data_IF_619333223837
#
_entry.id   IF_619333223837
#
_cell.length_a   1.000
_cell.length_b   1.000
_cell.length_c   1.000
_cell.angle_alpha   90.00
_cell.angle_beta   90.00
_cell.angle_gamma   90.00
#
_symmetry.space_group_name_H-M   'P 1'
#
loop_
_entity.id
_entity.type
_entity.pdbx_description
1 polymer ?
#
# COMPACT_ATOMS: atom_id res chain seq x y z
N UNK A 1 -82.07 -5.98 13.16
CA UNK A 1 -81.61 -4.80 12.70
C UNK A 1 -80.16 -5.25 13.61
N UNK A 2 -78.73 -4.97 12.62
CA UNK A 2 -78.00 -5.37 13.60
C UNK A 2 -77.20 -3.87 13.83
N UNK A 3 -76.76 -3.44 14.91
CA UNK A 3 -77.02 -2.16 15.16
C UNK A 3 -75.44 -1.69 14.77
N UNK A 4 -75.72 -0.63 14.11
CA UNK A 4 -75.05 0.79 12.97
C UNK A 4 -73.54 0.95 14.05
N UNK A 5 -73.63 0.37 15.35
CA UNK A 5 -72.37 0.70 16.45
C UNK A 5 -71.32 -0.17 16.47
N UNK A 6 -71.99 -1.73 16.26
CA UNK A 6 -71.22 -2.64 16.03
C UNK A 6 -70.72 -3.28 14.64
N UNK A 7 -71.30 -2.46 13.63
CA UNK A 7 -70.22 -2.15 12.80
C UNK A 7 -69.16 -1.66 12.56
N UNK A 8 -69.61 -0.19 13.06
CA UNK A 8 -68.50 1.06 13.23
C UNK A 8 -66.96 0.16 13.82
N UNK A 9 -67.21 -0.12 14.76
CA UNK A 9 -66.42 -0.94 15.71
C UNK A 9 -65.38 -1.95 14.86
N UNK A 10 -66.34 -2.86 13.95
CA UNK A 10 -65.49 -3.93 13.13
C UNK A 10 -64.42 -3.34 12.40
N UNK A 11 -65.06 -2.06 11.59
CA UNK A 11 -64.30 -1.80 10.59
C UNK A 11 -63.07 -1.12 11.15
N UNK A 12 -63.07 -0.19 12.47
CA UNK A 12 -62.07 0.06 13.41
C UNK A 12 -60.87 -0.94 13.40
N UNK A 13 -61.13 -1.83 14.15
CA UNK A 13 -60.92 -2.86 14.21
C UNK A 13 -59.99 -3.77 13.12
N UNK A 14 -60.33 -3.93 11.91
CA UNK A 14 -59.75 -3.94 11.07
C UNK A 14 -58.64 -3.44 10.14
N UNK A 15 -58.80 -2.35 10.42
CA UNK A 15 -58.30 -0.91 9.68
C UNK A 15 -57.18 -0.78 10.95
N UNK A 16 -57.34 -1.01 11.96
CA UNK A 16 -56.12 -1.06 13.32
C UNK A 16 -55.29 -2.57 12.72
N UNK A 17 -55.83 -3.26 12.81
CA UNK A 17 -55.06 -4.92 12.83
C UNK A 17 -54.36 -4.76 11.03
N UNK A 18 -54.58 -3.86 10.04
CA UNK A 18 -54.20 -3.76 9.26
C UNK A 18 -52.79 -2.83 9.40
N UNK A 19 -52.79 -1.91 9.90
CA UNK A 19 -51.87 -0.72 10.34
C UNK A 19 -50.30 -2.07 10.52
N UNK A 20 -51.47 -2.50 11.82
CA UNK A 20 -50.24 -3.36 12.42
C UNK A 20 -49.52 -4.27 12.01
N UNK A 21 -49.78 -4.95 10.92
CA UNK A 21 -49.38 -6.10 10.09
C UNK A 21 -48.19 -4.99 9.28
N UNK A 22 -48.71 -4.17 8.82
CA UNK A 22 -47.46 -2.80 7.53
C UNK A 22 -46.98 -2.97 8.70
N UNK A 23 -47.10 -1.91 9.68
CA UNK A 23 -46.03 -1.51 10.74
C UNK A 23 -44.96 -3.06 11.21
N UNK A 24 -45.25 -4.41 11.07
CA UNK A 24 -44.19 -5.46 11.32
C UNK A 24 -43.67 -5.81 10.35
N UNK A 25 -44.50 -5.82 9.12
CA UNK A 25 -43.69 -6.39 7.49
C UNK A 25 -42.68 -5.35 7.88
N UNK A 26 -42.83 -3.84 7.60
CA UNK A 26 -41.34 -2.59 7.52
C UNK A 26 -40.55 -3.31 8.70
N UNK A 27 -40.87 -2.90 10.07
CA UNK A 27 -39.94 -3.85 11.25
C UNK A 27 -38.76 -4.96 10.97
N UNK A 28 -39.55 -5.97 10.16
CA UNK A 28 -39.32 -7.25 9.68
C UNK A 28 -37.80 -6.89 8.69
N UNK A 29 -38.60 -6.04 7.84
CA UNK A 29 -37.59 -5.46 6.53
C UNK A 29 -36.35 -4.99 6.80
N UNK A 30 -36.85 -4.33 7.82
CA UNK A 30 -35.40 -3.21 8.03
C UNK A 30 -34.50 -4.18 9.57
N UNK A 31 -34.72 -5.35 10.11
CA UNK A 31 -34.25 -6.37 10.27
C UNK A 31 -33.29 -6.87 9.68
N UNK A 32 -33.77 -7.29 8.45
CA UNK A 32 -33.45 -8.50 7.12
C UNK A 32 -32.55 -7.88 7.07
N UNK A 33 -32.52 -6.16 6.45
CA UNK A 33 -31.51 -5.15 5.51
C UNK A 33 -30.23 -5.72 6.30
N UNK A 34 -30.06 -5.42 7.39
CA UNK A 34 -29.10 -5.67 8.76
C UNK A 34 -28.13 -6.97 7.64
N UNK A 35 -28.43 -7.51 6.72
CA UNK A 35 -27.22 -8.28 6.25
C UNK A 35 -25.90 -7.86 6.62
N UNK A 36 -25.14 -8.12 7.29
CA UNK A 36 -23.38 -7.72 7.03
C UNK A 36 -23.23 -8.34 6.03
N UNK A 37 -22.72 -7.30 5.25
CA UNK A 37 -21.91 -7.60 3.80
C UNK A 37 -20.77 -8.76 4.03
N UNK A 38 -21.01 -9.84 3.61
CA UNK A 38 -20.06 -11.36 3.98
C UNK A 38 -18.62 -9.89 3.05
N UNK A 39 -17.97 -9.98 4.43
CA UNK A 39 -16.49 -9.43 4.08
C UNK A 39 -16.38 -10.25 3.84
N UNK A 40 -15.47 -9.94 2.41
CA UNK A 40 -14.44 -10.80 2.12
C UNK A 40 -12.96 -10.79 1.95
N UNK A 41 -12.90 -10.44 2.80
CA UNK A 41 -11.67 -10.51 3.50
C UNK A 41 -10.62 -11.53 3.43
N UNK A 42 -9.25 -12.00 3.54
CA UNK A 42 -8.31 -12.88 3.70
C UNK A 42 -8.57 -13.33 5.03
N UNK A 43 -9.12 -14.89 5.55
CA UNK A 43 -9.41 -15.36 7.01
C UNK A 43 -8.21 -15.64 7.56
N UNK A 44 -6.60 -16.28 6.53
CA UNK A 44 -5.54 -16.45 6.92
C UNK A 44 -4.82 -14.75 7.09
N UNK A 45 -4.81 -14.09 6.60
CA UNK A 45 -4.00 -13.21 6.95
C UNK A 45 -4.68 -12.93 7.90
N UNK A 46 -5.99 -12.48 8.05
CA UNK A 46 -6.46 -11.63 9.27
C UNK A 46 -6.08 -12.76 11.05
N UNK A 47 -5.82 -13.77 10.86
CA UNK A 47 -5.37 -15.05 12.04
C UNK A 47 -4.32 -14.65 12.23
N UNK A 48 -3.33 -14.12 11.02
CA UNK A 48 -1.94 -14.55 11.41
C UNK A 48 -1.49 -13.00 12.50
N UNK A 49 -2.04 -12.17 11.64
CA UNK A 49 -2.35 -10.46 11.90
C UNK A 49 -3.05 -10.42 13.58
N UNK A 50 -3.64 -11.08 13.76
CA UNK A 50 -4.48 -11.47 15.65
C UNK A 50 -3.64 -12.40 15.79
N UNK A 51 -2.87 -13.31 15.66
CA UNK A 51 -2.21 -14.05 16.58
C UNK A 51 -0.67 -13.41 16.94
N UNK A 52 -0.57 -12.44 15.90
CA UNK A 52 0.86 -12.04 16.41
C UNK A 52 0.23 -10.30 16.95
N UNK A 53 -0.61 -10.13 17.21
CA UNK A 53 -1.27 -8.63 17.68
C UNK A 53 -0.72 -7.57 17.15
N UNK A 54 -0.70 -7.57 15.60
CA UNK A 54 -0.20 -6.54 15.04
C UNK A 54 -1.77 -5.87 15.05
N UNK A 55 -1.42 -4.22 14.66
CA UNK A 55 -2.66 -3.21 14.79
C UNK A 55 -2.75 -2.50 13.45
N UNK A 56 -3.82 -3.51 12.78
CA UNK A 56 -4.45 -3.14 11.18
C UNK A 56 -6.13 -2.92 11.18
N UNK A 57 -6.42 -2.41 9.89
CA UNK A 57 -7.62 -1.88 9.63
C UNK A 57 -8.19 -2.61 8.66
N UNK A 58 -9.58 -2.56 8.16
CA UNK A 58 -9.68 -3.63 7.03
C UNK A 58 -10.20 -2.02 6.25
N UNK A 59 -9.69 -2.11 4.88
CA UNK A 59 -10.62 -0.99 3.89
C UNK A 59 -11.74 -1.47 3.28
N UNK A 60 -12.83 -0.77 2.52
CA UNK A 60 -13.54 -0.35 1.57
C UNK A 60 -13.47 -1.56 0.53
N UNK A 61 -12.30 -1.99 0.14
CA UNK A 61 -11.61 -3.52 -1.14
C UNK A 61 -11.64 -4.73 0.01
N UNK A 62 -11.87 -4.60 1.13
CA UNK A 62 -11.34 -5.70 2.21
C UNK A 62 -9.92 -6.01 1.80
N UNK A 63 -8.62 -4.91 2.00
CA UNK A 63 -7.07 -5.11 2.03
C UNK A 63 -7.32 -4.44 3.40
N UNK A 64 -6.10 -5.21 4.51
CA UNK A 64 -5.64 -4.95 5.27
C UNK A 64 -4.39 -3.94 5.21
N UNK A 65 -4.74 -2.66 6.43
CA UNK A 65 -3.84 -1.57 6.42
C UNK A 65 -3.63 -1.85 7.79
N UNK A 66 -2.01 -2.43 8.11
CA UNK A 66 -1.22 -2.75 8.87
C UNK A 66 -0.57 -1.28 9.54
N UNK A 67 -0.71 -0.99 10.45
CA UNK A 67 0.22 0.50 11.36
C UNK A 67 1.41 0.26 11.98
N UNK A 68 2.41 0.87 11.40
CA UNK A 68 3.37 0.39 12.15
C UNK A 68 4.09 1.31 12.70
N UNK A 69 4.58 2.60 14.10
CA UNK A 69 5.54 3.61 14.19
C UNK A 69 7.12 2.91 14.43
N UNK A 70 7.32 3.77 13.26
CA UNK A 70 8.95 3.73 13.64
C UNK A 70 9.55 4.78 13.38
N UNK A 71 11.13 5.16 14.23
CA UNK A 71 11.46 6.32 14.62
C UNK A 71 10.18 7.33 14.17
N UNK A 72 9.61 7.67 15.23
CA UNK A 72 8.18 8.65 14.96
C UNK A 72 7.38 8.85 13.71
N UNK A 73 7.50 8.06 12.58
CA UNK A 73 6.91 7.91 11.11
C UNK A 73 5.76 6.75 11.69
N UNK A 74 4.41 7.30 11.34
CA UNK A 74 3.58 6.29 10.89
C UNK A 74 3.87 5.59 9.79
N UNK A 75 3.74 4.19 9.59
CA UNK A 75 4.03 3.51 8.06
C UNK A 75 2.75 2.85 8.13
N UNK A 76 2.35 2.77 6.78
CA UNK A 76 0.93 2.11 6.89
C UNK A 76 2.03 0.54 5.55
N UNK A 77 1.47 -0.58 5.99
CA UNK A 77 1.58 -1.56 4.97
C UNK A 77 0.20 -2.37 4.71
N UNK A 78 -0.01 -2.00 3.29
CA UNK A 78 -1.30 -2.43 2.53
C UNK A 78 -0.72 -4.01 1.91
N UNK A 79 -1.85 -4.97 2.15
CA UNK A 79 -1.89 -6.20 1.85
C UNK A 79 -3.26 -6.70 1.28
N UNK A 80 -2.88 -6.91 0.21
CA UNK A 80 -4.27 -7.27 -0.75
C UNK A 80 -4.59 -8.17 -0.44
N UNK A 81 -6.34 -8.33 -0.15
CA UNK A 81 -6.82 -9.45 0.06
C UNK A 81 -7.25 -9.97 -1.57
N UNK A 82 -7.43 -9.57 -2.50
CA UNK A 82 -7.49 -9.97 -4.12
C UNK A 82 -6.25 -10.64 -4.27
N UNK A 83 -5.63 -11.92 -4.90
CA UNK A 83 -4.75 -12.56 -5.07
C UNK A 83 -4.82 -12.05 -6.95
N UNK A 84 -3.56 -12.16 -7.50
CA UNK A 84 -3.11 -11.77 -8.81
C UNK A 84 -2.99 -13.40 -9.12
N UNK A 85 -2.89 -13.51 -10.07
CA UNK A 85 -3.33 -14.98 -10.78
C UNK A 85 -2.10 -15.22 -12.12
N UNK A 86 -1.47 -15.75 -11.64
CA UNK A 86 -0.49 -16.39 -13.23
C UNK A 86 -0.17 -17.70 -13.51
N UNK A 87 -0.64 -18.15 -14.39
CA UNK A 87 -0.78 -19.21 -14.42
C UNK A 87 -1.24 -20.11 -13.47
N UNK A 88 -0.35 -20.83 -13.13
CA UNK A 88 -0.67 -22.28 -11.55
C UNK A 88 -1.00 -21.98 -10.56
N UNK A 89 -0.59 -20.11 -10.48
CA UNK A 89 0.33 -19.46 -9.03
C UNK A 89 -0.36 -18.69 -8.60
N UNK A 90 -0.87 -18.46 -7.67
CA UNK A 90 -1.84 -17.24 -6.95
C UNK A 90 -0.74 -16.21 -6.38
N UNK A 91 -0.64 -15.20 -6.43
CA UNK A 91 0.54 -14.07 -5.71
C UNK A 91 -0.77 -12.78 -5.18
N UNK A 92 0.00 -12.63 -3.82
CA UNK A 92 -0.40 -11.75 -3.25
C UNK A 92 0.09 -10.46 -3.48
N UNK A 93 0.22 -9.48 -3.33
CA UNK A 93 0.82 -8.17 -3.27
C UNK A 93 0.60 -7.21 -2.06
N UNK A 94 2.19 -7.01 -1.27
CA UNK A 94 1.81 -6.50 0.33
C UNK A 94 2.87 -5.28 -0.10
N UNK A 95 2.44 -3.86 0.23
CA UNK A 95 3.33 -3.11 -0.10
C UNK A 95 3.22 -1.71 0.83
N UNK A 96 4.08 -0.89 1.09
CA UNK A 96 3.82 0.27 1.32
C UNK A 96 4.07 1.50 0.80
N UNK A 97 3.18 2.72 0.66
CA UNK A 97 3.33 3.55 0.08
C UNK A 97 4.21 4.61 0.37
N UNK A 98 5.19 5.29 -0.08
CA UNK A 98 6.74 5.68 0.18
C UNK A 98 6.81 7.03 0.14
N UNK A 99 6.21 7.59 -1.09
CA UNK A 99 5.59 9.17 -1.46
C UNK A 99 5.22 9.13 -2.93
N UNK A 100 4.13 10.22 -3.12
CA UNK A 100 3.60 10.54 -4.10
C UNK A 100 3.66 11.57 -5.12
N UNK A 101 3.72 11.71 -6.15
CA UNK A 101 3.76 12.62 -7.36
C UNK A 101 3.05 13.06 -8.06
N UNK A 102 3.25 14.37 -8.30
CA UNK A 102 1.74 14.93 -9.26
C UNK A 102 2.04 13.75 -10.98
N UNK A 103 1.15 13.88 -11.43
CA UNK A 103 1.07 12.29 -12.59
C UNK A 103 2.19 13.37 -13.57
N UNK A 104 2.12 14.46 -13.69
CA UNK A 104 3.24 15.47 -14.59
C UNK A 104 4.57 15.75 -14.16
N UNK A 105 4.71 15.17 -13.11
CA UNK A 105 6.23 15.45 -12.57
C UNK A 105 7.54 14.84 -13.61
N UNK A 106 8.68 15.38 -14.00
CA UNK A 106 9.57 14.56 -14.20
C UNK A 106 10.23 13.66 -13.19
N UNK A 107 10.06 13.72 -11.57
CA UNK A 107 11.04 13.15 -10.37
C UNK A 107 10.71 11.75 -10.64
N UNK A 108 9.54 11.28 -11.23
CA UNK A 108 9.96 9.92 -11.12
C UNK A 108 10.41 9.06 -12.19
N UNK A 109 10.96 10.13 -13.70
CA UNK A 109 12.02 9.72 -14.37
C UNK A 109 13.07 9.63 -14.30
N UNK A 110 13.41 10.76 -13.35
CA UNK A 110 14.57 11.30 -12.18
C UNK A 110 15.00 10.09 -11.72
N UNK A 111 14.00 9.69 -11.33
CA UNK A 111 15.14 8.58 -9.59
C UNK A 111 14.59 6.73 -10.72
N UNK A 112 13.78 6.91 -11.29
CA UNK A 112 13.51 5.56 -12.24
C UNK A 112 14.51 4.94 -12.34
N UNK A 113 15.61 5.19 -13.00
CA UNK A 113 17.20 4.40 -13.23
C UNK A 113 17.45 3.97 -12.03
N UNK A 114 17.70 4.95 -11.07
CA UNK A 114 18.57 4.45 -9.63
C UNK A 114 17.60 3.40 -8.90
N UNK A 115 16.20 3.45 -9.07
CA UNK A 115 15.48 2.16 -8.14
C UNK A 115 14.73 1.63 -9.28
N UNK A 116 15.65 1.04 -10.07
CA UNK A 116 15.53 -0.26 -10.94
C UNK A 116 16.80 -0.83 -10.84
N UNK A 117 18.01 -0.02 -10.59
CA UNK A 117 19.32 -0.67 -10.41
C UNK A 117 19.27 -1.20 -9.03
N UNK A 118 18.94 -0.18 -7.98
CA UNK A 118 18.91 -1.06 -6.54
C UNK A 118 18.14 -1.93 -6.35
N UNK A 119 16.63 -2.21 -6.83
CA UNK A 119 15.64 -3.30 -7.10
C UNK A 119 16.73 -4.53 -7.55
N UNK A 120 17.20 -4.44 -8.43
CA UNK A 120 17.85 -5.46 -9.50
C UNK A 120 19.02 -5.89 -8.22
N UNK A 121 19.99 -4.98 -7.82
CA UNK A 121 21.15 -5.17 -7.25
C UNK A 121 21.63 -5.55 -5.64
N UNK A 122 20.46 -4.60 -5.13
CA UNK A 122 20.61 -4.29 -3.66
C UNK A 122 19.23 -5.33 -2.88
N UNK A 123 17.91 -5.57 -3.52
CA UNK A 123 16.74 -5.69 -3.13
C UNK A 123 16.68 -7.19 -3.12
N UNK A 124 16.55 -8.08 -1.66
CA UNK A 124 15.90 -9.26 -1.66
C UNK A 124 14.99 -9.82 -2.02
N UNK A 125 13.49 -9.35 -1.34
CA UNK A 125 12.76 -9.81 -0.78
C UNK A 125 11.36 -9.02 -1.53
N UNK A 126 11.73 -7.48 -2.11
CA UNK A 126 11.10 -6.68 -2.66
C UNK A 126 11.63 -5.94 -3.70
N UNK A 127 10.55 -5.05 -4.39
CA UNK A 127 11.18 -4.33 -5.14
C UNK A 127 10.24 -2.78 -5.34
N UNK A 128 11.20 -1.68 -5.78
CA UNK A 128 10.38 -0.63 -6.21
C UNK A 128 9.59 -0.49 -7.60
N UNK A 129 8.23 -0.54 -7.01
CA UNK A 129 7.10 -0.32 -7.91
C UNK A 129 6.73 1.22 -8.06
N UNK A 130 6.06 2.01 -9.32
CA UNK A 130 5.30 2.83 -9.10
C UNK A 130 3.91 2.82 -9.52
N UNK A 131 3.35 2.97 -8.96
CA UNK A 131 2.07 2.67 -9.28
C UNK A 131 1.12 4.13 -9.77
N UNK A 132 0.49 3.82 -11.10
CA UNK A 132 0.36 5.17 -11.62
C UNK A 132 -1.20 5.36 -12.07
N UNK A 133 -1.94 6.30 -10.81
CA UNK A 133 -3.59 6.15 -11.06
C UNK A 133 -3.68 7.95 -11.86
N UNK A 134 -3.81 7.98 -13.10
CA UNK A 134 -4.17 8.69 -13.75
C UNK A 134 -5.71 9.56 -13.17
N UNK A 135 -6.66 8.77 -12.49
CA UNK A 135 -7.90 9.19 -12.17
C UNK A 135 -7.99 10.28 -10.76
N UNK A 136 -6.92 10.08 -10.09
CA UNK A 136 -6.06 10.87 -9.14
C UNK A 136 -5.45 11.59 -9.24
N UNK A 137 -4.95 11.78 -10.33
CA UNK A 137 -3.52 12.65 -10.90
C UNK A 137 -2.48 12.82 -10.09
N UNK A 138 -2.23 11.38 -9.64
CA UNK A 138 -0.72 10.95 -8.85
C UNK A 138 0.14 9.87 -9.24
N UNK A 139 0.86 9.68 -9.30
CA UNK A 139 1.97 8.54 -9.07
C UNK A 139 2.67 8.13 -7.44
N UNK A 140 2.64 7.19 -7.15
CA UNK A 140 2.37 6.44 -6.39
C UNK A 140 3.84 5.62 -6.35
N UNK A 141 4.84 6.10 -5.48
CA UNK A 141 6.41 5.10 -5.36
C UNK A 141 6.00 4.20 -3.86
N UNK A 142 6.33 2.93 -4.33
CA UNK A 142 5.41 1.74 -3.33
C UNK A 142 6.63 0.97 -3.47
N UNK A 143 7.08 -0.03 -2.30
CA UNK A 143 7.88 -0.81 -2.08
C UNK A 143 7.33 -1.79 -1.75
N UNK A 144 7.68 -3.08 -2.52
CA UNK A 144 6.43 -4.09 -2.66
C UNK A 144 6.95 -5.31 -2.39
N UNK A 145 6.80 -5.80 -1.77
CA UNK A 145 6.80 -7.66 -1.84
C UNK A 145 5.85 -8.64 -2.65
N UNK A 146 5.94 -9.74 -2.99
CA UNK A 146 4.92 -10.61 -4.06
C UNK A 146 5.28 -11.86 -2.78
N UNK A 147 4.43 -12.29 -2.63
CA UNK A 147 3.70 -13.22 -1.77
C UNK A 147 3.08 -14.43 -2.08
N UNK A 148 3.53 -15.70 -2.70
CA UNK A 148 2.96 -17.04 -2.50
C UNK A 148 1.57 -16.73 -1.53
N UNK A 149 0.30 -17.32 -2.22
CA UNK A 149 -1.02 -17.44 -1.63
C UNK A 149 -1.35 -17.98 -0.13
N UNK A 150 -0.55 -19.15 -0.24
CA UNK A 150 0.20 -20.17 1.37
C UNK A 150 1.32 -19.48 1.40
N UNK A 151 2.37 -18.76 1.35
CA UNK A 151 3.50 -17.91 1.85
C UNK A 151 3.48 -18.45 3.12
N UNK A 152 4.64 -18.56 3.83
CA UNK A 152 4.89 -19.42 5.72
C UNK A 152 4.53 -17.88 5.81
N UNK A 153 3.95 -18.01 7.57
CA UNK A 153 3.65 -17.18 8.29
C UNK A 153 5.00 -16.00 8.45
N UNK A 154 5.91 -16.79 8.71
CA UNK A 154 7.09 -16.24 8.77
C UNK A 154 7.47 -15.09 8.21
N UNK A 155 7.73 -16.09 6.38
CA UNK A 155 7.58 -14.72 5.62
C UNK A 155 7.03 -13.44 5.48
N UNK A 156 5.67 -13.87 5.56
CA UNK A 156 4.59 -12.61 5.65
C UNK A 156 5.12 -11.76 6.73
N UNK A 157 5.58 -12.43 7.73
CA UNK A 157 5.91 -10.95 8.91
C UNK A 157 7.39 -10.70 8.51
N UNK A 158 8.21 -11.14 8.02
CA UNK A 158 9.55 -11.14 7.24
C UNK A 158 9.71 -9.68 5.99
N UNK A 159 8.46 -10.06 5.34
CA UNK A 159 8.07 -8.80 4.45
C UNK A 159 7.36 -7.40 5.04
N UNK A 160 6.46 -7.63 6.47
CA UNK A 160 6.20 -6.87 6.74
C UNK A 160 7.28 -5.73 7.27
N UNK A 161 8.16 -6.15 8.24
CA UNK A 161 9.44 -5.55 8.77
C UNK A 161 10.37 -5.17 7.67
N UNK A 162 10.45 -6.08 6.68
CA UNK A 162 11.19 -5.10 5.80
C UNK A 162 10.59 -3.77 4.79
N UNK A 163 9.46 -4.17 4.87
CA UNK A 163 8.86 -2.83 3.69
C UNK A 163 8.92 -1.86 4.90
N UNK A 164 8.28 -2.05 6.09
CA UNK A 164 8.44 -0.54 7.44
C UNK A 164 9.55 -0.06 7.67
N UNK A 165 11.02 -1.16 7.76
CA UNK A 165 12.44 -0.33 7.41
C UNK A 165 12.37 0.01 6.31
N UNK A 166 12.13 -0.36 5.23
CA UNK A 166 12.69 0.44 3.66
C UNK A 166 12.29 1.96 3.74
N UNK A 167 11.08 1.90 3.99
CA UNK A 167 9.81 2.89 4.38
C UNK A 167 10.63 4.29 4.69
N UNK A 168 10.55 3.50 6.08
CA UNK A 168 11.53 4.48 7.19
C UNK A 168 12.91 5.09 6.65
N UNK A 169 13.43 4.66 6.21
CA UNK A 169 15.09 4.59 5.95
C UNK A 169 15.04 5.71 4.74
N UNK A 170 14.10 5.57 3.72
CA UNK A 170 13.58 6.10 2.23
C UNK A 170 12.98 7.45 2.83
N UNK A 171 12.53 7.32 3.49
CA UNK A 171 11.36 8.35 4.04
C UNK A 171 12.42 9.56 5.02
N UNK A 172 13.54 9.33 5.55
CA UNK A 172 14.52 9.93 6.46
C UNK A 172 15.35 10.23 5.43
N UNK A 173 15.91 10.16 4.48
CA UNK A 173 16.72 10.43 3.39
C UNK A 173 16.00 11.31 2.40
N UNK A 174 14.97 11.38 2.32
CA UNK A 174 14.29 12.83 1.28
C UNK A 174 13.89 13.57 2.51
N UNK A 175 13.81 13.00 3.90
CA UNK A 175 13.40 14.70 4.55
C UNK A 175 15.16 15.55 5.03
N UNK A 176 15.92 14.41 5.27
CA UNK A 176 17.66 15.11 5.55
C UNK A 176 17.80 15.99 3.64
N UNK A 177 17.05 15.13 2.79
CA UNK A 177 17.62 16.10 1.46
C UNK A 177 17.09 17.53 1.81
N UNK A 178 15.78 17.57 2.56
CA UNK A 178 15.08 18.74 2.52
C UNK A 178 15.61 19.87 2.88
N UNK A 179 16.11 19.24 4.27
CA UNK A 179 16.70 20.53 5.41
C UNK A 179 17.83 20.59 5.05
N UNK A 180 18.70 20.85 3.67
CA UNK A 180 19.72 21.43 3.38
C UNK A 180 19.65 22.25 2.36
N UNK A 181 18.43 22.59 1.98
CA UNK A 181 18.30 23.89 1.13
C UNK A 181 18.40 25.16 1.79
N UNK A 182 18.56 25.83 2.66
CA UNK A 182 18.40 26.49 3.72
C UNK A 182 19.52 27.28 4.02
N UNK A 183 20.45 26.93 3.49
CA UNK A 183 21.80 27.86 3.27
C UNK A 183 21.63 29.11 2.63
N UNK A 184 20.93 30.40 3.50
CA UNK A 184 20.86 31.73 2.80
C UNK A 184 22.53 32.24 2.11
N UNK A 185 22.30 32.86 0.70
CA UNK A 185 23.06 33.47 0.43
C UNK A 185 23.39 34.98 1.62
N UNK A 186 24.72 34.71 1.94
CA UNK A 186 25.11 35.86 2.43
C UNK A 186 26.72 35.67 2.04
N UNK A 187 26.93 36.48 0.78
CA UNK A 187 28.62 36.55 0.10
C UNK A 187 29.15 37.39 1.06
N UNK A 188 30.23 37.16 1.43
CA UNK A 188 31.33 37.97 1.47
C UNK A 188 32.55 37.99 2.46
N UNK A 189 33.71 37.13 2.03
CA UNK A 189 34.87 37.20 2.55
C UNK A 189 35.48 36.79 3.61
N UNK A 190 36.86 35.98 3.88
CA UNK A 190 38.04 36.18 2.70
C UNK A 190 38.68 35.12 4.00
N UNK A 191 39.79 34.49 3.24
CA UNK A 191 40.89 34.13 3.61
C UNK A 191 41.31 32.77 3.15
N UNK A 192 41.71 32.85 2.16
CA UNK A 192 43.46 32.20 1.65
C UNK A 192 44.04 31.05 1.59
N UNK A 193 43.66 30.44 0.30
CA UNK A 193 45.26 29.48 -0.37
C UNK A 193 45.34 28.51 -0.68
N UNK A 194 44.91 28.07 -2.01
CA UNK A 194 45.54 26.76 -2.67
C UNK A 194 47.04 26.38 -2.16
N UNK A 195 47.75 25.60 -2.67
CA UNK A 195 47.88 24.95 -3.88
C UNK A 195 47.75 23.51 -4.19
N UNK A 196 47.18 23.59 -5.38
CA UNK A 196 47.53 22.46 -6.76
C UNK A 196 48.73 21.46 -6.36
N UNK A 197 48.22 20.49 -6.85
CA UNK A 197 49.08 19.89 -7.50
C UNK A 197 48.42 18.37 -8.03
N UNK A 198 47.81 18.65 -9.71
CA UNK A 198 48.99 17.61 -10.72
C UNK A 198 48.09 16.24 -11.01
N UNK A 199 47.39 16.26 -12.02
CA UNK A 199 47.50 15.64 -13.15
C UNK A 199 47.03 14.01 -13.50
N UNK A 200 46.93 13.47 -14.10
CA UNK A 200 46.27 12.71 -14.95
C UNK A 200 46.40 11.39 -14.63
N UNK A 201 45.37 10.46 -14.85
CA UNK A 201 45.53 9.11 -15.86
C UNK A 201 43.82 8.55 -16.38
N UNK A 202 44.02 9.01 -17.34
CA UNK A 202 43.18 8.18 -18.27
C UNK A 202 43.36 6.91 -18.44
N UNK A 203 42.78 5.71 -18.90
CA UNK A 203 42.96 3.93 -19.60
C UNK A 203 42.88 3.26 -18.69
N UNK A 204 42.01 2.06 -19.14
CA UNK A 204 42.07 0.93 -18.98
C UNK A 204 41.44 -0.03 -17.68
N UNK A 205 39.81 0.18 -17.67
CA UNK A 205 39.16 -0.96 -16.92
C UNK A 205 39.47 -2.02 -18.06
N UNK A 206 39.34 -3.08 -18.16
CA UNK A 206 39.40 -4.65 -18.59
C UNK A 206 38.04 -4.59 -18.84
N UNK A 207 37.63 -5.31 -20.38
CA UNK A 207 36.55 -6.06 -20.75
C UNK A 207 36.62 -7.41 -20.53
N UNK A 208 36.20 -7.85 -19.03
CA UNK A 208 36.48 -9.21 -18.79
C UNK A 208 34.92 -9.53 -18.18
N UNK A 209 33.93 -8.24 -18.10
CA UNK A 209 32.31 -9.11 -17.64
C UNK A 209 31.39 -9.25 -19.38
N UNK A 210 32.10 -8.74 -20.03
CA UNK A 210 31.43 -8.60 -21.52
C UNK A 210 31.13 -9.99 -22.04
N UNK A 211 32.44 -10.60 -21.83
CA UNK A 211 32.91 -12.23 -22.34
C UNK A 211 31.76 -13.08 -21.87
N UNK A 212 32.22 -12.81 -20.45
CA UNK A 212 30.70 -13.71 -19.61
C UNK A 212 29.34 -13.80 -19.94
N UNK A 213 28.66 -12.37 -20.02
CA UNK A 213 27.26 -12.23 -20.74
C UNK A 213 26.86 -12.92 -21.97
N UNK A 214 27.59 -13.21 -22.55
CA UNK A 214 27.70 -13.59 -24.15
C UNK A 214 27.40 -15.28 -23.93
N UNK A 215 28.24 -15.75 -23.55
CA UNK A 215 27.95 -17.14 -22.78
C UNK A 215 26.67 -17.58 -22.10
N UNK A 216 26.00 -16.55 -21.38
CA UNK A 216 24.71 -17.15 -21.07
C UNK A 216 23.40 -17.18 -21.65
N UNK A 217 23.77 -15.98 -22.88
CA UNK A 217 22.51 -16.17 -24.09
C UNK A 217 22.67 -17.49 -25.18
N UNK A 218 23.66 -18.00 -25.04
CA UNK A 218 23.84 -18.70 -26.22
C UNK A 218 23.45 -20.23 -25.71
N UNK A 219 22.44 -20.82 -24.94
CA UNK A 219 22.22 -21.87 -24.28
C UNK A 219 20.39 -22.09 -24.39
#
# INVERSE_FOLDING_TARGET
>A
MVSNNMLKTSILNIEQLKYSIVIAVLTLITFISCKDKNVTYDKRIKKILDNNKLEYRIDKENDFIISKTINNANIEIIVRSKLNSYQNSKIREIFGIVETFDVNSDKIQEISESLMSDSYNNRVLGSWEIIHDPERGNNSLVYIVKAEENAKEIFLLDAFEEIAATISIFKKVIRDDKTDINIKDKSNETFNKIPNDTLQNEDKINDHEEEELQKIKAK
#
